data_IF_906568428189
#
_entry.id   IF_906568428189
#
_cell.length_a   1.000
_cell.length_b   1.000
_cell.length_c   1.000
_cell.angle_alpha   90.00
_cell.angle_beta   90.00
_cell.angle_gamma   90.00
#
_symmetry.space_group_name_H-M   'P 1'
#
loop_
_entity.id
_entity.type
_entity.pdbx_description
1 polymer ?
#
# COMPACT_ATOMS: atom_id res chain seq x y z
N UNK A 1 -13.39 12.30 17.87
CA UNK A 1 -12.93 12.03 16.62
C UNK A 1 -13.92 10.71 16.16
N UNK A 2 -14.08 11.30 14.60
CA UNK A 2 -15.61 10.11 14.37
C UNK A 2 -14.94 9.24 13.25
N UNK A 3 -15.44 7.78 13.47
CA UNK A 3 -14.88 6.80 12.79
C UNK A 3 -16.08 6.49 11.84
N UNK A 4 -15.73 5.99 10.41
CA UNK A 4 -16.44 5.07 9.61
C UNK A 4 -15.87 4.29 9.21
N UNK A 5 -17.10 3.28 9.34
CA UNK A 5 -16.21 1.36 8.28
C UNK A 5 -16.34 1.90 7.58
N UNK A 6 -15.14 1.29 6.62
CA UNK A 6 -15.14 1.13 4.99
C UNK A 6 -14.88 -0.68 5.23
N UNK A 7 -15.34 -1.16 3.79
CA UNK A 7 -15.07 -2.30 3.82
C UNK A 7 -13.53 -2.68 3.48
N UNK A 8 -13.18 -3.53 3.87
CA UNK A 8 -11.48 -4.25 3.88
C UNK A 8 -11.43 -4.75 2.84
N UNK A 9 -12.30 -5.70 2.67
CA UNK A 9 -12.15 -7.05 1.58
C UNK A 9 -10.68 -6.04 0.47
N UNK A 10 -10.48 -6.91 -0.27
CA UNK A 10 -9.03 -7.13 -1.28
C UNK A 10 -8.54 -5.75 -1.13
N UNK A 11 -8.42 -4.55 -0.43
CA UNK A 11 -7.54 -3.85 -0.27
C UNK A 11 -6.37 -3.54 -0.58
N UNK A 12 -5.70 -4.93 0.40
CA UNK A 12 -3.86 -5.10 0.10
C UNK A 12 -3.90 -5.68 -1.32
N UNK A 13 -4.58 -6.02 -1.98
CA UNK A 13 -4.57 -6.89 -3.17
C UNK A 13 -4.39 -6.27 -4.56
N UNK A 14 -4.81 -4.66 -4.72
CA UNK A 14 -4.72 -3.86 -6.03
C UNK A 14 -3.50 -2.99 -5.57
N UNK A 15 -3.28 -2.83 -6.54
CA UNK A 15 -2.11 -1.34 -6.21
C UNK A 15 -2.92 0.28 -6.23
N UNK A 16 -2.19 0.87 -5.17
CA UNK A 16 -3.45 2.16 -5.08
C UNK A 16 -2.97 2.76 -6.22
N UNK A 17 -2.09 3.10 -6.69
CA UNK A 17 -1.94 3.77 -7.63
C UNK A 17 -2.86 3.25 -9.54
N UNK A 18 -2.02 2.33 -10.01
CA UNK A 18 -2.53 1.63 -10.72
C UNK A 18 -3.99 0.81 -11.13
N UNK A 19 -4.38 0.39 -10.17
CA UNK A 19 -5.64 -0.72 -9.79
C UNK A 19 -5.49 -1.72 -10.49
N UNK A 20 -3.85 -2.23 -10.44
CA UNK A 20 -3.55 -3.66 -11.30
C UNK A 20 -4.12 -4.50 -10.00
N UNK A 21 -4.00 -5.71 -10.31
CA UNK A 21 -3.93 -6.84 -8.84
C UNK A 21 -2.18 -7.27 -9.20
N UNK A 22 -2.28 -6.94 -7.90
CA UNK A 22 -0.43 -7.39 -7.21
C UNK A 22 -0.34 -8.60 -6.55
N UNK A 23 0.60 -8.48 -6.10
CA UNK A 23 1.03 -9.97 -5.83
C UNK A 23 1.51 -10.31 -4.32
N UNK A 24 0.86 -10.35 -3.04
CA UNK A 24 1.03 -10.39 -1.65
C UNK A 24 2.38 -11.52 -1.31
N UNK A 25 3.19 -11.28 -1.74
CA UNK A 25 4.57 -12.20 -1.46
C UNK A 25 4.80 -13.13 -0.17
N UNK A 26 4.73 -12.04 0.84
CA UNK A 26 4.87 -12.41 2.52
C UNK A 26 3.49 -11.33 2.93
N UNK A 27 2.84 -11.67 4.13
CA UNK A 27 2.14 -10.82 5.14
C UNK A 27 2.64 -9.10 4.78
N UNK A 28 3.73 -9.31 4.68
CA UNK A 28 4.00 -7.60 4.83
C UNK A 28 4.54 -7.33 3.37
N UNK A 29 4.52 -8.19 2.74
CA UNK A 29 5.14 -7.59 0.96
C UNK A 29 4.11 -7.07 -0.08
N UNK A 30 3.98 -6.61 -0.79
CA UNK A 30 3.57 -6.75 -1.97
C UNK A 30 4.07 -6.12 -2.87
N UNK A 31 3.58 -6.64 -4.33
CA UNK A 31 4.07 -6.18 -5.56
C UNK A 31 2.95 -6.05 -6.36
N UNK A 32 3.39 -5.10 -7.13
CA UNK A 32 2.59 -4.56 -8.35
C UNK A 32 3.39 -4.63 -9.90
N UNK A 33 2.74 -5.67 -10.43
CA UNK A 33 3.90 -6.14 -11.92
C UNK A 33 3.33 -4.74 -13.14
N UNK A 34 2.54 -4.07 -12.87
CA UNK A 34 2.39 -3.21 -13.56
C UNK A 34 2.97 -1.98 -14.08
N UNK A 35 3.81 -1.97 -12.23
CA UNK A 35 4.62 -0.45 -11.56
C UNK A 35 5.72 -0.89 -11.52
N UNK A 36 5.62 -2.22 -11.84
CA UNK A 36 7.60 -2.53 -11.23
C UNK A 36 7.84 -1.94 -9.90
N UNK A 37 6.96 -2.47 -8.86
CA UNK A 37 7.14 -1.72 -7.46
C UNK A 37 6.89 -2.29 -6.96
N UNK A 38 7.68 -2.81 -5.20
CA UNK A 38 7.67 -3.18 -4.26
C UNK A 38 6.81 -2.30 -3.18
N UNK A 39 5.66 -2.97 -2.20
CA UNK A 39 5.81 -1.60 -0.90
C UNK A 39 5.09 -2.90 -0.24
N UNK A 40 5.13 -2.23 1.23
CA UNK A 40 4.45 -2.87 2.63
C UNK A 40 2.90 -3.05 2.25
N UNK A 41 2.56 -3.91 2.29
CA UNK A 41 0.71 -4.40 2.15
C UNK A 41 0.19 -3.70 2.98
N UNK A 42 0.10 -3.54 4.08
CA UNK A 42 -0.59 -2.40 5.11
C UNK A 42 -0.57 -1.22 4.50
N UNK A 43 0.55 -0.61 3.58
CA UNK A 43 0.43 0.94 3.32
C UNK A 43 -0.46 1.00 1.84
N UNK A 44 -0.61 -0.49 1.38
CA UNK A 44 -1.72 -0.64 -0.06
C UNK A 44 -2.53 -0.48 0.59
N UNK A 45 -2.85 -1.14 1.65
CA UNK A 45 -4.49 -1.45 2.26
C UNK A 45 -5.14 -0.04 2.79
N UNK A 46 -4.32 0.76 3.44
CA UNK A 46 -5.01 2.06 4.22
C UNK A 46 -4.59 3.21 2.87
N UNK A 47 -4.10 2.65 1.70
CA UNK A 47 -4.28 3.78 0.67
C UNK A 47 -5.62 3.46 0.13
N UNK A 48 -5.95 2.11 -0.40
CA UNK A 48 -7.05 1.81 -1.17
C UNK A 48 -8.31 2.07 -0.23
N UNK A 49 -8.43 1.93 1.06
CA UNK A 49 -9.34 2.51 1.93
C UNK A 49 -9.25 3.83 1.92
N UNK A 50 -8.19 4.34 2.15
CA UNK A 50 -8.50 6.40 1.95
C UNK A 50 -9.25 6.32 0.21
N UNK A 51 -8.42 5.92 -0.85
CA UNK A 51 -9.38 6.39 -1.76
C UNK A 51 -10.88 5.73 -1.70
N UNK A 52 -11.06 4.62 -1.61
CA UNK A 52 -12.30 4.28 -1.49
C UNK A 52 -13.45 5.01 -0.64
N UNK A 53 -13.07 5.91 0.34
CA UNK A 53 -13.45 7.36 1.45
C UNK A 53 -13.21 8.15 0.57
N UNK A 54 -12.65 8.24 -0.83
CA UNK A 54 -12.42 9.58 -1.10
C UNK A 54 -11.28 10.53 -0.38
N UNK A 55 -10.56 10.14 0.83
CA UNK A 55 -9.78 10.98 0.91
C UNK A 55 -8.47 11.77 0.55
N UNK A 56 -8.29 10.12 -0.42
CA UNK A 56 -6.75 10.98 -1.38
C UNK A 56 -7.39 10.51 -2.51
N UNK A 57 -7.39 11.34 -3.42
CA UNK A 57 -8.33 11.75 -4.90
C UNK A 57 -7.52 11.05 -5.80
N UNK A 58 -6.23 11.45 -5.40
CA UNK A 58 -5.29 11.42 -6.78
C UNK A 58 -3.82 10.36 -5.80
N UNK A 59 -3.43 9.24 -5.29
CA UNK A 59 -2.61 8.82 -4.89
C UNK A 59 -1.01 9.12 -5.35
N UNK A 60 -0.19 9.62 -5.01
CA UNK A 60 1.13 10.07 -5.97
C UNK A 60 2.33 9.24 -5.68
N UNK A 61 3.25 8.50 -6.16
CA UNK A 61 4.14 7.98 -5.93
C UNK A 61 5.42 9.05 -5.27
N UNK A 62 5.95 8.90 -4.45
CA UNK A 62 7.11 9.18 -3.64
C UNK A 62 6.07 10.13 -1.91
N UNK A 63 5.06 10.51 -2.31
CA UNK A 63 4.08 11.21 -0.96
C UNK A 63 3.76 9.90 -0.63
N UNK A 64 2.87 9.08 -0.94
CA UNK A 64 2.23 7.72 -0.37
C UNK A 64 2.92 6.76 -0.52
N UNK A 65 3.72 6.39 -0.96
CA UNK A 65 4.64 4.95 -0.84
C UNK A 65 5.84 5.33 0.21
N UNK A 66 6.55 6.45 0.21
CA UNK A 66 7.90 7.05 0.99
C UNK A 66 8.54 5.84 0.78
N UNK A 67 9.55 5.90 2.03
CA UNK A 67 10.48 4.72 2.19
C UNK A 67 10.13 3.51 2.24
N UNK A 68 8.50 3.42 2.39
CA UNK A 68 8.07 2.05 3.11
C UNK A 68 8.12 0.80 2.13
N UNK A 69 8.50 1.11 0.47
CA UNK A 69 8.98 0.16 0.42
C UNK A 69 10.28 0.04 -0.12
N UNK A 70 11.33 0.73 0.78
CA UNK A 70 12.74 0.11 1.46
C UNK A 70 12.39 -0.95 2.21
N UNK A 71 12.59 -2.23 2.28
CA UNK A 71 12.90 -2.51 3.89
C UNK A 71 14.37 -2.45 4.43
N UNK A 72 14.55 -1.51 4.76
CA UNK A 72 15.56 -0.57 5.39
C UNK A 72 15.60 -1.93 5.73
N UNK A 73 16.89 -2.96 5.49
CA UNK A 73 17.87 -3.94 6.80
C UNK A 73 18.46 -3.02 7.92
N UNK A 74 17.73 -2.75 8.78
CA UNK A 74 18.26 -2.70 10.13
C UNK A 74 18.71 -3.06 10.40
N UNK A 75 20.37 -3.16 9.99
CA UNK A 75 21.64 -4.03 10.85
C UNK A 75 21.16 -3.63 12.61
N UNK A 76 20.33 -4.35 12.87
CA UNK A 76 20.71 -4.42 14.71
C UNK A 76 22.23 -4.89 14.92
N UNK A 77 22.98 -3.95 14.96
CA UNK A 77 24.48 -4.41 15.07
C UNK A 77 24.31 -5.08 16.59
N UNK A 78 25.29 -6.19 16.83
CA UNK A 78 25.26 -6.75 17.80
C UNK A 78 25.81 -6.26 19.04
#
# INVERSE_FOLDING_TARGET
IRVKPVKEYSTSSYCPFCGTKGKRITRGLFYCPKCNQIMNADVVGCLNIARRSNIIPNPGWGRDNGVLAHPLFLRADA
#
